data_IF_547111276237
#
_entry.id   IF_547111276237
#
_cell.length_a   1.000
_cell.length_b   1.000
_cell.length_c   1.000
_cell.angle_alpha   90.00
_cell.angle_beta   90.00
_cell.angle_gamma   90.00
#
_symmetry.space_group_name_H-M   'P 1'
#
loop_
_entity.id
_entity.type
_entity.pdbx_description
1 polymer ?
#
# COMPACT_ATOMS: atom_id res chain seq x y z
N UNK A 1 16.10 -2.59 -25.37
CA UNK A 1 16.18 -1.09 -24.99
C UNK A 1 14.71 -0.87 -23.74
N UNK A 2 15.15 -1.49 -22.43
CA UNK A 2 13.70 -1.59 -21.74
C UNK A 2 13.28 -0.02 -21.58
N UNK A 3 11.60 -0.40 -21.84
CA UNK A 3 11.27 1.09 -21.83
C UNK A 3 11.12 1.56 -20.19
N UNK A 4 11.91 2.44 -19.64
CA UNK A 4 12.30 3.53 -18.69
C UNK A 4 10.41 3.60 -18.34
N UNK A 5 9.81 3.19 -17.56
CA UNK A 5 8.64 3.79 -17.54
C UNK A 5 9.25 4.49 -16.12
N UNK A 6 8.97 5.64 -16.57
CA UNK A 6 9.14 6.76 -15.55
C UNK A 6 8.23 7.00 -14.05
N UNK A 7 8.62 6.44 -13.18
CA UNK A 7 7.75 6.32 -12.06
C UNK A 7 8.58 7.47 -10.89
N UNK A 8 7.47 8.25 -10.10
CA UNK A 8 7.76 9.35 -9.86
C UNK A 8 7.85 9.53 -7.90
N UNK A 9 7.30 8.04 -7.65
CA UNK A 9 7.31 7.31 -6.37
C UNK A 9 6.83 5.97 -6.32
N UNK A 10 6.87 5.17 -5.48
CA UNK A 10 6.68 4.00 -5.31
C UNK A 10 5.48 3.39 -4.21
N UNK A 11 4.60 3.04 -3.77
CA UNK A 11 3.95 2.68 -2.45
C UNK A 11 3.83 1.08 -2.70
N UNK A 12 3.94 0.95 -1.62
CA UNK A 12 4.12 -0.22 -0.70
C UNK A 12 2.43 -0.40 -0.07
N UNK A 13 2.06 -1.47 -0.49
CA UNK A 13 0.25 -1.84 0.10
C UNK A 13 0.07 -2.30 1.66
N UNK A 14 -0.33 -1.60 2.59
CA UNK A 14 -0.34 -1.82 3.99
C UNK A 14 -1.37 -3.74 3.93
N UNK A 15 -0.85 -4.25 5.05
CA UNK A 15 -1.28 -5.52 4.91
C UNK A 15 -3.11 -5.69 5.67
N UNK A 16 -3.70 -6.35 5.61
CA UNK A 16 -5.11 -6.50 5.66
C UNK A 16 -5.06 -6.57 7.01
N UNK A 17 -4.49 -7.20 7.72
CA UNK A 17 -4.20 -7.97 9.50
C UNK A 17 -2.73 -7.25 9.46
N UNK A 18 -2.62 -7.46 10.74
CA UNK A 18 -1.18 -7.23 11.88
C UNK A 18 -0.39 -8.54 11.14
N UNK A 19 0.99 -8.86 11.08
CA UNK A 19 1.67 -9.85 10.80
C UNK A 19 3.00 -9.48 11.07
N UNK A 20 3.27 -10.16 12.12
CA UNK A 20 4.95 -10.01 12.75
C UNK A 20 6.25 -10.16 11.80
N UNK A 21 6.02 -10.55 10.39
CA UNK A 21 7.03 -10.39 9.25
C UNK A 21 5.83 -9.97 7.76
N UNK A 22 6.75 -8.82 7.25
CA UNK A 22 6.17 -8.03 6.21
C UNK A 22 6.82 -7.99 5.67
N UNK A 23 6.73 -8.78 4.24
CA UNK A 23 8.34 -9.06 3.19
C UNK A 23 7.98 -7.56 2.32
N UNK A 24 6.63 -6.78 2.48
CA UNK A 24 7.09 -5.60 1.80
C UNK A 24 7.79 -4.60 2.58
N UNK A 25 8.08 -4.88 3.72
CA UNK A 25 9.19 -3.73 4.78
C UNK A 25 10.32 -4.12 4.51
N UNK A 26 10.53 -5.49 3.92
CA UNK A 26 12.30 -5.33 3.67
C UNK A 26 12.43 -4.86 1.94
N UNK A 27 11.10 -5.25 1.22
CA UNK A 27 11.38 -4.60 -0.34
C UNK A 27 11.88 -3.30 -0.39
N UNK A 28 10.71 -2.40 0.61
CA UNK A 28 11.13 -1.04 1.15
C UNK A 28 11.83 -0.57 1.96
N UNK A 29 12.84 -1.30 2.67
CA UNK A 29 14.22 -0.91 2.89
C UNK A 29 15.57 -1.12 1.70
N UNK A 30 14.88 -2.32 0.93
CA UNK A 30 15.87 -2.93 -0.21
C UNK A 30 15.63 -1.60 -1.48
N UNK A 31 14.72 -0.76 -1.39
CA UNK A 31 14.17 0.30 -1.95
C UNK A 31 15.13 1.70 -1.98
N UNK A 32 15.12 1.82 -0.68
CA UNK A 32 15.68 3.31 0.06
C UNK A 32 16.46 3.75 -0.69
N UNK A 33 17.96 2.64 -0.91
CA UNK A 33 18.91 3.38 -2.02
C UNK A 33 18.44 4.01 -3.27
N UNK A 34 17.18 3.68 -4.12
CA UNK A 34 16.94 3.62 -5.35
C UNK A 34 16.51 5.68 -5.65
N UNK A 35 16.83 6.46 -4.41
CA UNK A 35 16.43 7.57 -4.50
C UNK A 35 14.96 8.20 -4.96
N UNK A 36 14.23 7.11 -5.22
CA UNK A 36 12.99 6.89 -5.72
C UNK A 36 11.79 7.34 -4.43
N UNK A 37 11.10 8.31 -4.13
CA UNK A 37 9.97 8.38 -3.20
C UNK A 37 9.16 7.23 -2.69
N UNK A 38 9.11 6.65 -1.66
CA UNK A 38 8.13 5.78 -0.76
C UNK A 38 6.84 6.94 -0.43
N UNK A 39 5.70 6.47 -0.94
CA UNK A 39 4.27 7.31 -0.74
C UNK A 39 3.99 6.31 0.26
N UNK A 40 3.95 7.22 1.73
CA UNK A 40 3.30 6.18 2.43
C UNK A 40 1.72 5.88 2.55
N UNK A 41 1.29 4.68 2.41
CA UNK A 41 -0.25 4.43 2.32
C UNK A 41 -0.45 3.31 4.02
N UNK A 42 -1.21 3.73 4.35
CA UNK A 42 -1.42 3.46 6.69
C UNK A 42 -2.89 2.81 5.67
N UNK A 43 -3.11 1.50 6.58
CA UNK A 43 -4.48 1.08 6.59
C UNK A 43 -4.95 1.48 8.38
N UNK A 44 -6.10 1.80 7.98
CA UNK A 44 -6.87 2.77 9.38
C UNK A 44 -7.50 1.14 10.15
N UNK A 45 -7.71 0.76 11.20
CA UNK A 45 -8.58 -0.22 11.58
C UNK A 45 -9.49 0.20 12.66
N UNK A 46 -10.59 0.89 12.46
CA UNK A 46 -11.54 1.14 13.13
C UNK A 46 -12.07 0.41 14.43
N UNK A 47 -12.15 0.80 15.55
CA UNK A 47 -11.75 0.29 16.98
C UNK A 47 -10.53 -0.58 16.88
N UNK A 48 -9.27 -0.96 16.43
CA UNK A 48 -8.65 -1.75 16.04
C UNK A 48 -8.82 -3.24 15.84
N UNK A 49 -9.75 -3.11 15.12
CA UNK A 49 -10.45 -4.38 14.64
C UNK A 49 -10.31 -4.79 13.24
N UNK A 50 -9.30 -5.36 12.97
CA UNK A 50 -8.33 -5.75 11.30
C UNK A 50 -9.13 -6.65 10.88
N UNK A 51 -10.17 -6.19 9.71
CA UNK A 51 -10.59 -7.18 8.49
C UNK A 51 -9.99 -7.43 7.85
N UNK A 52 -9.33 -8.66 7.15
CA UNK A 52 -9.34 -9.77 6.92
C UNK A 52 -9.99 -9.44 5.33
N UNK A 53 -9.49 -8.66 4.26
CA UNK A 53 -10.08 -8.56 3.12
C UNK A 53 -10.58 -10.53 2.77
N UNK A 54 -9.82 -11.10 2.76
CA UNK A 54 -10.75 -12.51 2.49
C UNK A 54 -12.02 -13.00 2.88
N UNK A 55 -12.15 -12.35 4.12
CA UNK A 55 -13.45 -12.27 4.71
C UNK A 55 -14.87 -11.37 4.37
N UNK A 56 -14.27 -10.68 3.53
CA UNK A 56 -15.23 -9.49 2.72
C UNK A 56 -15.81 -10.45 1.60
N UNK A 57 -17.26 -11.24 1.10
CA UNK A 57 -17.67 -11.88 0.47
C UNK A 57 -17.59 -11.07 -1.50
N UNK A 58 -18.19 -9.61 -1.43
CA UNK A 58 -18.19 -9.08 -2.75
C UNK A 58 -17.46 -8.44 -3.22
N UNK A 59 -17.07 -7.91 -4.27
CA UNK A 59 -16.60 -6.60 -4.43
C UNK A 59 -16.80 -5.49 -4.26
N UNK A 60 -17.91 -5.15 -4.20
CA UNK A 60 -18.70 -3.88 -3.55
C UNK A 60 -17.84 -3.68 -1.86
N UNK A 61 -18.25 -4.74 -1.00
CA UNK A 61 -17.67 -4.95 0.31
C UNK A 61 -15.65 -4.38 0.52
N UNK A 62 -15.21 -4.94 -0.48
CA UNK A 62 -14.04 -4.84 -0.59
C UNK A 62 -13.76 -3.45 -0.77
N UNK A 63 -13.86 -2.88 -2.19
CA UNK A 63 -14.40 -1.42 -2.57
C UNK A 63 -14.65 -0.23 -1.15
N UNK A 64 -15.48 -1.04 -0.48
CA UNK A 64 -16.13 0.06 0.64
C UNK A 64 -14.53 -0.01 1.53
N UNK A 65 -14.98 -1.35 1.98
CA UNK A 65 -13.43 -1.48 3.29
C UNK A 65 -12.14 -1.11 2.62
N UNK A 66 -12.04 -1.12 1.64
CA UNK A 66 -10.81 0.15 0.99
C UNK A 66 -10.88 1.44 0.88
N UNK A 67 -11.97 2.13 0.99
CA UNK A 67 -12.23 3.76 0.98
C UNK A 67 -12.48 4.08 1.67
N UNK A 68 -12.75 2.96 2.97
CA UNK A 68 -12.69 3.98 4.69
C UNK A 68 -11.77 3.09 5.42
N UNK A 69 -10.58 1.84 4.66
CA UNK A 69 -9.30 1.76 6.04
C UNK A 69 -7.86 2.58 5.33
N UNK A 70 -7.87 2.49 3.49
CA UNK A 70 -6.96 2.85 3.03
C UNK A 70 -6.69 4.18 3.24
N UNK A 71 -5.63 5.02 3.16
CA UNK A 71 -5.65 6.02 3.77
C UNK A 71 -3.78 6.71 3.39
N UNK A 72 -3.77 7.62 2.70
CA UNK A 72 -2.68 8.91 2.82
C UNK A 72 -2.54 9.84 3.79
N UNK A 73 -1.22 10.08 3.93
CA UNK A 73 -1.18 11.41 5.39
C UNK A 73 -1.70 12.15 4.54
N UNK A 74 -2.55 13.47 5.31
CA UNK A 74 -2.64 14.76 4.63
C UNK A 74 -1.46 15.47 3.89
N UNK A 75 -0.69 15.22 4.27
CA UNK A 75 0.27 16.50 4.29
C UNK A 75 1.44 15.75 3.07
N UNK A 76 1.27 14.57 2.27
CA UNK A 76 1.65 13.49 0.79
C UNK A 76 1.77 14.59 -0.48
N UNK A 77 3.33 14.51 -0.81
CA UNK A 77 3.22 15.35 -2.41
C UNK A 77 2.07 14.81 -3.02
N UNK A 78 1.99 15.63 -4.27
CA UNK A 78 1.37 14.77 -5.17
C UNK A 78 2.19 14.38 -5.93
N UNK A 79 2.26 13.31 -7.01
CA UNK A 79 2.80 12.11 -7.39
C UNK A 79 1.72 12.26 -9.18
N UNK A 80 2.80 11.91 -10.13
CA UNK A 80 1.66 11.90 -11.66
C UNK A 80 1.87 10.31 -11.97
N UNK A 81 2.84 9.85 -11.72
CA UNK A 81 3.29 8.08 -11.64
C UNK A 81 3.44 7.43 -10.33
N UNK A 82 2.62 6.70 -10.03
CA UNK A 82 2.52 5.81 -8.36
C UNK A 82 2.87 4.41 -9.10
N UNK A 83 3.72 3.44 -8.91
CA UNK A 83 3.82 2.08 -9.13
C UNK A 83 3.75 1.46 -7.86
N UNK A 84 2.28 0.91 -7.81
CA UNK A 84 1.75 0.24 -6.25
C UNK A 84 2.92 -1.34 -6.45
N UNK A 85 2.84 -1.58 -5.30
CA UNK A 85 3.61 -2.86 -5.01
C UNK A 85 2.48 -4.03 -4.06
N UNK A 86 2.35 -4.85 -4.59
CA UNK A 86 1.41 -5.81 -3.35
C UNK A 86 2.21 -6.86 -3.12
N UNK A 87 1.81 -7.78 -2.15
CA UNK A 87 2.07 -9.13 -1.95
C UNK A 87 1.30 -10.66 -2.21
N UNK A 88 -0.06 -9.99 -2.77
CA UNK A 88 -1.00 -10.85 -2.80
C UNK A 88 -1.05 -12.32 -2.92
N UNK A 89 -1.62 -12.24 -1.67
CA UNK A 89 -1.51 -13.72 -1.06
C UNK A 89 -3.41 -14.14 -0.63
#
# INVERSE_FOLDING_TARGET
>A
MAHTKDIDAIALIPPSIDRKYQLLEIIGAKLAPMQIPLLPIYKYFPNRIPIAQKTLKTKEQREQNARSTIQIPLNTPSYQKILLIDDFV
#
